data_IF_446066021017
#
_entry.id   IF_446066021017
#
_cell.length_a   1.000
_cell.length_b   1.000
_cell.length_c   1.000
_cell.angle_alpha   90.00
_cell.angle_beta   90.00
_cell.angle_gamma   90.00
#
_symmetry.space_group_name_H-M   'P 1'
#
loop_
_entity.id
_entity.type
_entity.pdbx_description
1 polymer ?
#
# COMPACT_ATOMS: atom_id res chain seq x y z
N UNK A 1 21.58 26.13 47.02
CA UNK A 1 22.58 25.00 46.35
C UNK A 1 21.52 24.30 45.05
N UNK A 2 21.77 24.21 43.64
CA UNK A 2 21.55 24.08 42.87
C UNK A 2 21.75 22.60 42.37
N UNK A 3 21.49 21.19 42.54
CA UNK A 3 22.42 20.34 41.67
C UNK A 3 21.39 19.32 40.38
N UNK A 4 22.20 20.03 39.53
CA UNK A 4 21.62 19.16 37.98
C UNK A 4 22.09 18.46 37.82
N UNK A 5 21.13 17.62 37.59
CA UNK A 5 21.58 15.87 36.84
C UNK A 5 21.29 16.02 35.69
N UNK A 6 22.29 16.31 34.88
CA UNK A 6 22.37 16.01 33.31
C UNK A 6 21.56 14.27 32.95
N UNK A 7 20.73 14.08 32.33
CA UNK A 7 20.44 12.41 31.67
C UNK A 7 20.71 12.73 30.38
N UNK A 8 21.76 12.67 29.80
CA UNK A 8 22.36 12.04 27.82
C UNK A 8 21.02 11.48 27.14
N UNK A 9 20.69 12.39 26.67
CA UNK A 9 19.87 11.67 25.80
C UNK A 9 20.87 11.04 24.83
N UNK A 10 21.09 9.89 24.15
CA UNK A 10 21.77 9.35 22.89
C UNK A 10 21.28 9.80 21.83
N UNK A 11 22.15 10.82 20.66
CA UNK A 11 21.56 11.16 19.76
C UNK A 11 21.67 9.78 18.79
N UNK A 12 21.15 10.04 18.28
CA UNK A 12 21.16 8.48 16.70
C UNK A 12 20.92 9.82 15.47
N UNK A 13 22.16 9.49 14.63
CA UNK A 13 21.88 10.51 13.66
C UNK A 13 21.78 9.58 12.59
N UNK A 14 20.98 10.37 12.38
CA UNK A 14 19.75 10.49 10.75
C UNK A 14 20.71 10.95 9.92
N UNK A 15 21.04 10.27 8.86
CA UNK A 15 22.20 11.01 7.76
C UNK A 15 21.17 11.92 6.60
N UNK A 16 20.86 12.59 6.81
CA UNK A 16 19.99 13.53 5.90
C UNK A 16 21.15 14.37 5.19
N UNK A 17 21.60 13.52 3.99
CA UNK A 17 22.11 14.03 2.84
C UNK A 17 21.61 15.05 2.16
N UNK A 18 22.21 16.51 2.69
CA UNK A 18 21.76 17.73 2.03
C UNK A 18 22.77 17.86 0.61
N UNK A 19 22.42 17.93 -0.26
CA UNK A 19 23.17 18.49 -1.60
C UNK A 19 23.64 20.23 -1.32
N UNK A 20 24.65 19.87 -1.15
CA UNK A 20 25.05 21.38 -1.27
C UNK A 20 25.89 21.23 -3.07
N UNK A 21 24.95 22.61 -3.49
CA UNK A 21 25.34 23.46 -4.36
C UNK A 21 26.15 24.33 -3.77
N UNK A 22 27.83 23.81 -4.60
CA UNK A 22 29.03 24.83 -4.45
C UNK A 22 29.17 25.36 -5.94
N UNK A 23 28.67 26.80 -6.36
CA UNK A 23 29.33 27.59 -7.50
C UNK A 23 30.58 27.56 -7.19
N UNK A 24 31.55 27.40 -8.27
CA UNK A 24 33.07 27.97 -8.50
C UNK A 24 32.88 28.37 -9.71
N UNK A 25 33.53 29.85 -10.34
CA UNK A 25 33.51 30.22 -11.28
C UNK A 25 35.03 29.48 -11.81
N UNK A 26 35.74 29.07 -13.20
CA UNK A 26 36.92 29.02 -13.52
C UNK A 26 37.06 28.72 -14.82
N UNK A 27 37.23 29.76 -15.87
CA UNK A 27 37.10 30.38 -17.19
C UNK A 27 38.22 29.13 -18.10
N UNK A 28 38.06 29.31 -19.38
CA UNK A 28 38.77 28.68 -20.70
C UNK A 28 39.07 27.52 -20.54
N UNK A 29 38.75 26.81 -21.75
CA UNK A 29 39.19 27.30 -23.59
C UNK A 29 38.02 25.51 -24.14
N UNK A 30 38.27 26.47 -25.72
CA UNK A 30 37.54 25.40 -26.37
C UNK A 30 38.37 24.40 -27.32
N UNK A 31 38.58 23.25 -27.02
CA UNK A 31 38.97 22.34 -28.52
C UNK A 31 37.89 21.96 -29.35
N UNK A 32 37.68 21.89 -30.36
CA UNK A 32 36.73 21.06 -31.00
C UNK A 32 37.52 19.66 -31.38
N UNK A 33 36.87 18.36 -31.32
CA UNK A 33 37.42 17.28 -31.42
C UNK A 33 35.95 16.10 -31.93
N UNK A 34 35.52 16.02 -32.95
CA UNK A 34 35.34 14.22 -33.54
C UNK A 34 34.45 13.52 -32.60
N UNK A 35 33.68 13.21 -32.98
CA UNK A 35 32.54 11.89 -32.46
C UNK A 35 33.69 10.93 -32.90
N UNK A 36 33.70 10.15 -32.45
CA UNK A 36 34.14 8.44 -32.13
C UNK A 36 32.87 7.60 -32.68
N UNK A 37 32.61 6.48 -33.71
CA UNK A 37 32.19 5.89 -34.29
C UNK A 37 31.57 4.68 -33.13
N UNK A 38 30.46 3.83 -33.57
CA UNK A 38 30.32 3.01 -32.54
C UNK A 38 31.11 1.64 -33.24
N UNK A 39 31.71 1.30 -32.18
CA UNK A 39 32.64 0.13 -32.20
C UNK A 39 31.70 -1.35 -31.04
N UNK A 40 31.50 -2.41 -31.90
CA UNK A 40 31.25 -3.70 -31.68
C UNK A 40 32.01 -3.87 -30.21
N UNK A 41 31.48 -4.28 -28.73
CA UNK A 41 32.09 -5.23 -28.08
C UNK A 41 31.36 -6.57 -28.02
N UNK A 42 32.05 -7.10 -28.64
CA UNK A 42 32.33 -8.91 -28.99
C UNK A 42 31.86 -9.11 -27.45
N UNK A 43 31.32 -10.42 -26.98
CA UNK A 43 30.63 -11.61 -26.68
C UNK A 43 32.30 -11.69 -25.25
N UNK A 44 32.48 -11.88 -24.29
CA UNK A 44 32.71 -12.69 -23.14
C UNK A 44 32.60 -13.18 -21.97
N UNK A 45 32.01 -14.52 -21.85
CA UNK A 45 31.33 -15.47 -20.78
C UNK A 45 30.59 -14.54 -19.92
N UNK A 46 29.37 -15.36 -19.81
CA UNK A 46 28.66 -15.52 -17.97
C UNK A 46 28.39 -14.02 -17.38
N UNK A 47 27.96 -12.69 -17.98
CA UNK A 47 27.52 -12.14 -17.53
C UNK A 47 26.17 -12.09 -17.07
N UNK A 48 25.77 -12.92 -15.94
CA UNK A 48 24.45 -12.89 -15.75
C UNK A 48 23.30 -11.68 -16.26
N UNK A 49 22.34 -11.13 -16.84
CA UNK A 49 21.93 -10.28 -16.96
C UNK A 49 21.89 -9.31 -15.67
N UNK A 50 21.97 -8.00 -15.49
CA UNK A 50 21.93 -7.06 -14.25
C UNK A 50 20.77 -5.93 -14.44
N UNK A 51 19.80 -6.07 -13.82
CA UNK A 51 18.61 -4.77 -13.79
C UNK A 51 19.08 -3.67 -13.50
N UNK A 52 19.29 -2.38 -13.75
CA UNK A 52 19.50 -1.53 -13.17
C UNK A 52 17.94 -0.88 -13.27
N UNK A 53 17.48 -0.51 -11.57
CA UNK A 53 16.40 0.00 -11.37
C UNK A 53 16.62 0.95 -9.88
N UNK A 54 16.39 2.37 -10.35
CA UNK A 54 16.27 3.13 -9.16
C UNK A 54 18.07 3.21 -8.42
N UNK A 55 18.55 3.48 -9.26
CA UNK A 55 19.96 3.72 -8.73
C UNK A 55 20.85 2.58 -8.27
N UNK A 56 19.59 0.75 -8.23
CA UNK A 56 20.29 -0.36 -7.75
C UNK A 56 20.77 -1.05 -8.77
N UNK A 57 21.87 -2.22 -8.83
CA UNK A 57 21.92 -2.81 -9.89
C UNK A 57 21.08 -4.44 -9.11
N UNK A 58 20.88 -5.36 -10.13
CA UNK A 58 19.96 -6.14 -9.52
C UNK A 58 20.72 -7.30 -10.60
N UNK A 59 21.02 -8.52 -9.88
CA UNK A 59 21.01 -9.40 -10.60
C UNK A 59 19.93 -9.88 -11.27
N UNK A 60 19.41 -10.77 -12.26
CA UNK A 60 18.42 -11.21 -13.05
C UNK A 60 18.70 -12.53 -13.22
N UNK A 61 17.83 -13.76 -12.75
CA UNK A 61 17.68 -15.00 -12.00
C UNK A 61 16.08 -15.91 -13.08
N UNK A 62 15.90 -16.91 -12.91
CA UNK A 62 14.94 -17.32 -13.42
C UNK A 62 13.59 -17.31 -12.85
N UNK A 63 13.52 -15.98 -11.82
CA UNK A 63 12.59 -15.44 -10.93
C UNK A 63 12.09 -14.20 -11.68
N UNK A 64 13.12 -13.51 -12.02
CA UNK A 64 12.83 -12.53 -12.80
C UNK A 64 11.61 -12.19 -14.01
N UNK A 65 10.59 -11.46 -13.62
CA UNK A 65 9.56 -11.65 -14.51
C UNK A 65 8.71 -9.68 -14.94
N UNK A 66 9.85 -9.08 -14.89
CA UNK A 66 9.58 -7.86 -15.35
C UNK A 66 9.44 -7.18 -16.44
N UNK A 67 8.07 -6.37 -16.67
CA UNK A 67 7.85 -6.41 -18.30
C UNK A 67 8.44 -4.92 -18.23
N UNK A 68 8.40 -4.63 -19.73
CA UNK A 68 8.76 -2.96 -19.89
C UNK A 68 7.95 -1.71 -19.73
N UNK A 69 6.99 -2.81 -20.15
CA UNK A 69 5.30 -1.17 -19.15
C UNK A 69 5.49 -1.07 -17.72
N UNK A 70 5.69 -2.40 -17.05
CA UNK A 70 5.62 -1.82 -15.53
C UNK A 70 7.15 -1.29 -15.19
N UNK A 71 8.57 -1.41 -15.80
CA UNK A 71 9.46 -0.83 -15.49
C UNK A 71 9.30 0.51 -15.68
N UNK A 72 8.63 1.19 -17.03
CA UNK A 72 8.09 2.67 -17.35
C UNK A 72 7.55 3.21 -16.18
N UNK A 73 6.59 2.59 -15.37
CA UNK A 73 6.34 2.95 -14.67
C UNK A 73 6.60 3.21 -13.12
N UNK A 74 7.93 2.75 -12.55
CA UNK A 74 8.21 2.88 -11.31
C UNK A 74 9.60 3.78 -11.27
N UNK A 75 9.46 4.18 -10.24
CA UNK A 75 9.68 5.94 -9.71
C UNK A 75 8.53 6.56 -10.16
N UNK A 76 7.87 6.79 -11.05
CA UNK A 76 6.75 8.35 -11.43
C UNK A 76 5.69 8.39 -10.62
N UNK A 77 5.87 8.00 -9.03
CA UNK A 77 5.11 8.54 -7.86
C UNK A 77 3.98 9.47 -7.99
N UNK A 78 3.09 8.99 -8.75
CA UNK A 78 2.13 9.87 -9.10
C UNK A 78 1.17 10.45 -7.84
N UNK A 79 1.67 9.82 -6.73
CA UNK A 79 0.54 10.32 -5.42
C UNK A 79 1.94 11.46 -4.52
N UNK A 80 2.84 11.69 -5.59
CA UNK A 80 3.83 13.60 -5.10
C UNK A 80 3.98 14.31 -6.16
N UNK A 81 3.20 13.84 -6.92
CA UNK A 81 2.88 14.82 -8.29
C UNK A 81 1.70 15.80 -8.26
N UNK A 82 2.49 17.04 -7.63
CA UNK A 82 1.11 18.15 -7.00
C UNK A 82 0.07 18.63 -8.31
N UNK A 83 -1.34 18.82 -8.17
CA UNK A 83 -2.24 18.31 -8.52
C UNK A 83 -2.66 17.61 -9.45
N UNK A 84 -1.80 16.00 -9.02
CA UNK A 84 -2.60 15.04 -9.98
C UNK A 84 -3.36 14.29 -8.85
N UNK A 85 -4.59 13.70 -9.41
CA UNK A 85 -5.89 13.38 -8.43
C UNK A 85 -5.64 12.40 -6.87
N UNK A 86 -4.39 11.72 -6.75
CA UNK A 86 -3.51 10.97 -6.08
C UNK A 86 -3.03 11.44 -5.21
N UNK A 87 -2.20 12.70 -5.23
CA UNK A 87 -1.76 13.66 -5.04
C UNK A 87 -3.03 14.27 -3.70
N UNK A 88 -4.03 14.51 -4.33
CA UNK A 88 -5.18 15.63 -3.46
C UNK A 88 -5.61 14.39 -2.81
N UNK A 89 -5.56 13.16 -2.86
CA UNK A 89 -6.66 12.15 -1.79
C UNK A 89 -5.35 11.74 -0.67
N UNK A 90 -4.36 11.81 -1.33
CA UNK A 90 -3.05 11.73 -0.07
C UNK A 90 -2.85 13.17 0.48
N UNK A 91 -2.68 14.22 0.41
CA UNK A 91 -2.96 15.54 1.16
C UNK A 91 -4.19 15.63 1.87
N UNK A 92 -5.05 15.06 1.53
CA UNK A 92 -6.57 15.07 2.27
C UNK A 92 -6.48 14.19 3.19
N UNK A 93 -5.63 13.37 3.14
CA UNK A 93 -5.92 11.99 3.88
C UNK A 93 -4.61 12.42 4.91
N UNK A 94 -3.44 12.53 4.72
CA UNK A 94 -2.48 13.55 5.69
C UNK A 94 -3.39 14.40 6.56
N UNK A 95 -3.21 15.62 5.92
CA UNK A 95 -3.91 16.42 6.73
C UNK A 95 -5.16 16.25 7.38
N UNK A 96 -6.18 15.52 7.33
CA UNK A 96 -7.37 14.73 8.36
C UNK A 96 -6.19 14.02 9.43
N UNK A 97 -4.93 13.25 9.85
CA UNK A 97 -4.28 12.33 10.06
C UNK A 97 -4.11 13.54 11.16
N UNK A 98 -3.34 14.67 10.35
CA UNK A 98 -2.23 16.04 11.24
C UNK A 98 -3.30 16.99 12.04
N UNK A 99 -4.44 17.04 11.97
CA UNK A 99 -5.74 17.85 12.63
C UNK A 99 -6.16 16.98 13.50
N UNK A 100 -6.49 15.51 13.26
CA UNK A 100 -7.31 14.71 14.67
C UNK A 100 -6.01 14.03 15.33
N UNK A 101 -5.00 14.25 15.07
CA UNK A 101 -4.10 12.97 15.94
C UNK A 101 -2.71 13.84 16.21
N UNK A 102 -2.91 14.46 17.38
CA UNK A 102 -2.12 15.73 18.07
C UNK A 102 -1.40 15.11 18.96
N UNK A 103 0.10 15.10 19.17
CA UNK A 103 0.58 14.69 20.49
C UNK A 103 0.75 16.11 20.99
N UNK A 104 0.83 15.35 22.71
CA UNK A 104 1.05 16.57 23.54
C UNK A 104 1.26 17.73 23.61
N UNK A 105 2.54 18.17 21.95
CA UNK A 105 3.20 19.12 22.11
C UNK A 105 2.58 19.87 21.19
N UNK A 106 1.49 19.51 20.41
CA UNK A 106 0.93 20.07 19.16
C UNK A 106 1.32 19.47 18.22
N UNK A 107 2.58 18.68 18.17
CA UNK A 107 3.14 18.09 16.42
C UNK A 107 2.05 16.48 16.34
N UNK A 108 1.76 16.60 14.85
CA UNK A 108 1.27 15.75 14.16
C UNK A 108 1.62 14.27 15.05
N UNK A 109 0.79 13.21 15.58
CA UNK A 109 1.49 12.12 16.09
C UNK A 109 1.82 11.09 15.01
N UNK A 110 1.09 11.29 13.72
CA UNK A 110 1.49 10.33 12.90
C UNK A 110 2.34 10.65 11.85
N UNK A 111 3.97 9.93 11.55
CA UNK A 111 4.68 10.33 10.56
C UNK A 111 4.47 9.53 8.86
N UNK A 112 4.60 10.60 8.27
CA UNK A 112 4.40 10.05 6.49
C UNK A 112 5.35 9.92 5.82
N UNK A 113 5.47 8.54 5.35
CA UNK A 113 6.79 8.04 4.70
C UNK A 113 5.86 7.99 3.11
N UNK A 114 6.22 8.75 2.44
CA UNK A 114 5.34 8.73 0.63
C UNK A 114 6.90 8.76 -0.12
N UNK A 115 7.99 8.21 0.27
CA UNK A 115 9.02 8.23 -0.72
C UNK A 115 9.69 6.92 -0.74
N UNK A 116 9.64 5.79 -0.05
CA UNK A 116 9.79 4.50 0.25
C UNK A 116 10.45 4.01 -1.15
N UNK A 117 11.61 3.18 -1.27
CA UNK A 117 11.87 2.32 -2.36
C UNK A 117 10.61 1.25 -2.67
N UNK A 118 9.98 0.97 -3.95
CA UNK A 118 8.55 0.16 -4.40
C UNK A 118 9.81 -1.31 -4.20
N UNK A 119 10.75 -1.39 -4.42
CA UNK A 119 11.57 -2.74 -4.21
C UNK A 119 12.06 -2.96 -3.47
N UNK A 120 11.68 -3.92 -2.78
CA UNK A 120 11.34 -4.58 -1.70
C UNK A 120 12.16 -6.16 -1.97
N UNK A 121 12.38 -6.63 -0.42
CA UNK A 121 12.83 -7.88 -0.37
C UNK A 121 11.62 -8.95 -0.47
N UNK A 122 11.72 -10.25 -1.06
CA UNK A 122 10.45 -11.06 -0.76
C UNK A 122 9.92 -11.35 0.64
N UNK A 123 10.99 -11.19 1.82
CA UNK A 123 10.80 -11.44 3.20
C UNK A 123 10.08 -10.27 3.54
N UNK A 124 10.71 -8.64 3.47
CA UNK A 124 9.39 -7.77 3.56
C UNK A 124 8.05 -7.81 3.31
N UNK A 125 8.05 -8.18 1.70
CA UNK A 125 6.77 -8.22 1.34
C UNK A 125 5.75 -9.41 1.27
N UNK A 126 6.31 -10.63 2.23
CA UNK A 126 5.33 -11.90 2.43
C UNK A 126 5.83 -12.70 4.32
N UNK A 127 7.05 -12.80 4.16
CA UNK A 127 7.76 -13.34 5.64
C UNK A 127 7.28 -12.67 6.87
N UNK A 128 7.68 -11.25 6.61
CA UNK A 128 7.54 -10.16 7.91
C UNK A 128 5.99 -9.84 7.99
N UNK A 129 5.35 -10.67 7.09
CA UNK A 129 3.78 -10.24 7.17
C UNK A 129 2.77 -11.59 8.18
N UNK A 130 3.66 -12.46 8.14
CA UNK A 130 3.29 -13.88 8.73
C UNK A 130 2.55 -14.88 7.13
N UNK A 131 2.99 -14.28 6.05
CA UNK A 131 2.21 -15.02 5.03
C UNK A 131 2.62 -15.86 5.15
N UNK A 132 2.36 -17.67 4.79
CA UNK A 132 2.37 -18.88 4.37
C UNK A 132 3.78 -19.06 3.01
N UNK A 133 4.52 -19.50 3.60
CA UNK A 133 5.42 -20.12 2.27
C UNK A 133 4.70 -20.31 0.38
N UNK A 134 3.56 -21.18 1.34
CA UNK A 134 3.04 -21.78 0.34
C UNK A 134 1.98 -21.25 -0.19
N UNK A 135 1.47 -19.74 0.51
CA UNK A 135 0.28 -19.05 -0.11
C UNK A 135 -0.08 -18.37 -1.49
N UNK A 136 -0.92 -18.36 -1.99
CA UNK A 136 -1.22 -18.55 -3.50
C UNK A 136 -0.70 -16.54 -3.61
N UNK A 137 -0.87 -15.48 -2.78
CA UNK A 137 -0.54 -14.49 -3.02
C UNK A 137 1.00 -14.68 -3.83
N UNK A 138 2.21 -15.79 -2.91
CA UNK A 138 3.26 -15.42 -3.45
C UNK A 138 3.76 -15.75 -4.81
N UNK A 139 2.30 -16.19 -6.08
CA UNK A 139 2.98 -16.94 -6.88
C UNK A 139 3.20 -16.15 -8.23
N UNK A 140 4.01 -16.15 -8.57
CA UNK A 140 4.79 -15.55 -9.83
C UNK A 140 3.78 -14.95 -11.11
N UNK A 141 2.74 -15.82 -11.10
CA UNK A 141 0.97 -15.22 -11.86
C UNK A 141 0.87 -13.90 -11.38
N UNK A 142 1.19 -13.34 -9.63
CA UNK A 142 0.23 -12.66 -9.04
C UNK A 142 1.42 -11.38 -9.00
N UNK A 143 2.86 -11.62 -8.93
CA UNK A 143 3.80 -10.65 -8.64
C UNK A 143 4.68 -10.30 -9.67
N UNK A 144 5.54 -9.07 -9.73
CA UNK A 144 6.43 -8.65 -10.24
C UNK A 144 8.01 -8.91 -9.58
N UNK A 145 8.41 -9.81 -9.58
CA UNK A 145 9.43 -10.23 -9.05
C UNK A 145 10.80 -9.63 -10.48
N UNK A 146 11.85 -9.56 -9.50
CA UNK A 146 13.09 -8.80 -9.32
C UNK A 146 14.43 -9.57 -9.91
N UNK A 147 13.97 -10.50 -8.65
CA UNK A 147 14.78 -12.21 -8.78
C UNK A 147 14.04 -13.11 -7.81
N UNK A 148 14.75 -13.56 -7.26
CA UNK A 148 14.81 -14.72 -6.37
C UNK A 148 13.80 -14.24 -4.59
N UNK A 149 14.98 -13.02 -4.79
CA UNK A 149 14.73 -12.50 -3.36
C UNK A 149 14.52 -11.15 -3.26
N UNK A 150 14.19 -10.38 -4.35
CA UNK A 150 13.43 -8.95 -4.44
C UNK A 150 12.50 -9.19 -5.36
N UNK A 151 11.39 -8.54 -5.25
CA UNK A 151 10.81 -8.09 -6.40
C UNK A 151 9.94 -6.66 -5.94
N UNK A 152 9.12 -5.76 -6.95
CA UNK A 152 7.85 -4.70 -6.22
C UNK A 152 7.29 -4.85 -5.48
N UNK A 153 7.15 -4.31 -4.62
CA UNK A 153 5.72 -4.52 -3.55
C UNK A 153 4.48 -4.54 -3.78
N UNK A 154 3.61 -5.70 -3.14
CA UNK A 154 2.91 -5.88 -4.24
C UNK A 154 1.68 -4.97 -3.15
N UNK A 155 2.17 -4.63 -1.80
CA UNK A 155 1.25 -3.57 -0.79
C UNK A 155 2.10 -2.48 -0.03
N UNK A 156 2.09 -1.72 0.41
CA UNK A 156 2.26 -0.52 1.41
C UNK A 156 2.78 -1.70 2.64
N UNK A 157 2.45 -2.58 2.92
CA UNK A 157 2.64 -3.17 4.10
C UNK A 157 3.80 -4.32 4.55
N UNK A 158 4.42 -4.33 3.66
CA UNK A 158 6.11 -4.40 3.10
C UNK A 158 6.74 -3.79 4.05
N UNK A 159 6.18 -2.48 4.31
CA UNK A 159 7.43 -1.71 5.00
C UNK A 159 7.03 -1.39 6.55
N UNK A 160 6.00 -2.04 7.19
CA UNK A 160 5.72 -2.34 8.51
C UNK A 160 6.40 -2.69 8.90
N UNK A 161 7.18 -3.68 9.19
CA UNK A 161 8.34 -4.42 9.88
C UNK A 161 9.74 -3.44 10.12
N UNK A 162 9.47 -2.90 9.16
CA UNK A 162 10.95 -2.07 9.02
C UNK A 162 10.90 -0.49 9.98
N UNK A 163 9.71 -0.03 9.80
CA UNK A 163 9.17 1.06 10.62
C UNK A 163 8.93 0.90 11.92
N UNK A 164 8.28 -0.11 12.37
CA UNK A 164 8.33 -0.53 13.61
C UNK A 164 9.39 -0.96 14.60
N UNK A 165 10.78 -1.82 13.96
CA UNK A 165 11.54 -1.81 14.08
C UNK A 165 12.70 -0.57 14.57
N UNK A 166 12.26 0.50 13.84
CA UNK A 166 12.67 1.70 13.67
C UNK A 166 12.27 2.73 15.37
N UNK A 167 11.48 1.84 15.80
CA UNK A 167 10.47 2.38 16.99
C UNK A 167 9.33 3.65 16.58
N UNK A 168 9.32 3.37 16.10
CA UNK A 168 8.03 4.45 15.37
C UNK A 168 6.54 3.43 15.73
N UNK A 169 5.90 4.25 16.90
CA UNK A 169 4.35 3.66 17.30
C UNK A 169 3.14 4.17 16.35
N UNK A 170 2.76 5.25 15.28
CA UNK A 170 2.23 5.97 14.96
C UNK A 170 2.72 6.30 13.09
N UNK A 171 2.67 5.71 12.34
CA UNK A 171 2.70 5.87 10.52
C UNK A 171 1.66 5.72 9.88
N UNK A 172 1.84 6.67 8.43
CA UNK A 172 1.35 6.58 7.10
C UNK A 172 2.03 6.22 6.46
N UNK A 173 2.54 5.07 5.41
CA UNK A 173 2.97 4.59 3.92
C UNK A 173 2.21 4.99 3.24
N UNK A 174 2.71 5.54 1.93
CA UNK A 174 2.28 5.89 0.75
C UNK A 174 3.04 5.51 -0.38
N UNK A 175 2.25 4.81 -1.20
CA UNK A 175 3.16 4.63 -2.17
C UNK A 175 2.40 3.60 -3.27
N UNK A 176 3.60 3.60 -4.56
CA UNK A 176 3.00 2.88 -5.82
C UNK A 176 3.05 1.21 -5.25
N UNK A 177 1.93 0.51 -5.77
CA UNK A 177 2.19 -0.91 -5.49
C UNK A 177 1.84 -1.85 -7.03
N UNK A 178 2.34 -3.15 -7.06
CA UNK A 178 2.74 -3.70 -8.12
C UNK A 178 1.66 -4.84 -8.22
N UNK A 179 0.67 -5.32 -8.82
CA UNK A 179 0.11 -6.68 -9.00
C UNK A 179 0.16 -6.94 -10.41
N UNK A 180 0.57 -8.72 -11.20
CA UNK A 180 0.10 -8.99 -11.86
C UNK A 180 -1.70 -9.04 -11.86
N UNK A 181 -2.27 -7.84 -12.82
CA UNK A 181 -3.86 -8.14 -13.00
C UNK A 181 -3.63 -7.91 -14.61
N UNK A 182 -5.17 -8.11 -14.84
CA UNK A 182 -5.64 -7.95 -16.36
C UNK A 182 -5.85 -5.91 -16.47
N UNK A 183 -5.49 -5.40 -17.37
CA UNK A 183 -5.99 -3.90 -17.33
C UNK A 183 -7.81 -3.83 -18.04
N UNK A 184 -7.97 -3.34 -17.23
CA UNK A 184 -9.47 -2.96 -17.49
C UNK A 184 -9.68 -1.57 -17.16
N UNK A 185 -11.41 -0.93 -17.06
CA UNK A 185 -11.57 0.28 -16.24
C UNK A 185 -11.32 0.07 -14.94
N UNK A 186 -11.19 -0.79 -13.93
CA UNK A 186 -11.05 -0.99 -12.71
C UNK A 186 -9.92 -1.57 -12.28
N UNK A 187 -8.91 -2.22 -12.82
CA UNK A 187 -7.86 -2.93 -12.49
C UNK A 187 -6.28 -2.58 -13.50
N UNK A 188 -5.32 -2.02 -12.91
CA UNK A 188 -4.65 -1.34 -13.95
C UNK A 188 -3.27 -1.97 -12.78
N UNK A 189 -1.92 -2.76 -13.55
CA UNK A 189 -0.80 -3.49 -12.70
C UNK A 189 -0.10 -2.52 -12.04
N UNK A 190 -0.40 -1.46 -11.71
CA UNK A 190 0.12 -0.50 -10.87
C UNK A 190 -0.80 0.85 -10.04
N UNK A 191 -1.01 -0.03 -8.88
CA UNK A 191 -1.38 1.35 -8.64
C UNK A 191 -1.39 2.09 -7.33
N UNK A 192 -1.55 2.97 -6.26
CA UNK A 192 -0.94 3.55 -4.78
C UNK A 192 -1.78 2.61 -3.59
N UNK A 193 -1.31 2.72 -2.48
CA UNK A 193 -2.14 2.64 -1.35
C UNK A 193 -1.31 3.36 -0.50
N UNK A 194 -2.43 3.98 0.46
CA UNK A 194 -2.13 4.28 1.67
C UNK A 194 -2.37 3.57 2.88
N UNK A 195 -1.33 3.19 3.75
CA UNK A 195 -1.37 2.47 5.03
C UNK A 195 -1.16 3.17 5.94
N UNK A 196 -2.28 3.11 7.73
CA UNK A 196 -1.33 3.30 8.37
C UNK A 196 -1.66 2.28 9.89
N UNK A 197 -0.79 2.85 10.44
CA UNK A 197 -0.21 2.12 11.98
C UNK A 197 -0.57 2.26 13.07
N UNK A 198 -0.71 2.30 13.97
CA UNK A 198 -0.64 2.74 15.14
C UNK A 198 -0.65 1.51 16.48
N UNK A 199 0.33 1.66 17.43
CA UNK A 199 0.96 0.90 18.31
C UNK A 199 0.12 1.75 19.39
N UNK A 200 0.04 0.99 20.65
CA UNK A 200 -0.63 1.70 21.67
C UNK A 200 0.45 0.71 22.99
N UNK A 201 0.98 1.74 23.94
CA UNK A 201 1.28 1.19 25.52
C UNK A 201 -0.01 1.13 26.10
N UNK A 202 0.06 0.37 26.99
CA UNK A 202 -0.92 -0.16 28.29
C UNK A 202 -1.57 1.33 28.95
N UNK A 203 -0.90 1.97 29.09
CA UNK A 203 -1.20 3.02 29.77
C UNK A 203 -2.55 4.40 28.60
N UNK A 204 -1.70 3.88 27.17
CA UNK A 204 -2.13 4.88 26.02
C UNK A 204 -3.53 4.54 25.88
N UNK A 205 -4.14 3.04 25.72
CA UNK A 205 -5.00 2.48 25.71
C UNK A 205 -6.02 2.30 26.75
N UNK A 206 -5.70 2.77 27.74
CA UNK A 206 -6.50 2.68 28.91
C UNK A 206 -6.49 3.45 29.79
N UNK A 207 -5.89 5.14 29.02
CA UNK A 207 -6.42 6.13 29.49
C UNK A 207 -7.65 6.78 29.34
N UNK A 208 -8.34 7.15 30.68
CA UNK A 208 -9.68 7.65 30.65
C UNK A 208 -10.80 6.59 30.65
N UNK A 209 -9.94 4.93 31.02
CA UNK A 209 -11.17 4.22 30.86
C UNK A 209 -11.07 4.39 32.88
N UNK A 210 -12.35 3.67 33.16
CA UNK A 210 -12.66 3.27 34.17
C UNK A 210 -11.74 2.15 34.86
N UNK A 211 -11.17 2.26 36.10
CA UNK A 211 -10.26 1.23 36.71
C UNK A 211 -9.11 0.47 35.27
N UNK A 212 -8.95 1.20 34.58
CA UNK A 212 -7.89 1.32 33.42
C UNK A 212 -6.74 0.71 33.89
N UNK A 213 -5.88 1.08 34.99
CA UNK A 213 -4.64 1.08 35.98
C UNK A 213 -4.76 -1.14 36.00
N UNK A 214 -5.56 -1.06 36.56
CA UNK A 214 -6.11 -2.37 36.75
C UNK A 214 -6.05 -3.07 35.10
N UNK A 215 -6.17 -3.01 34.29
CA UNK A 215 -6.29 -4.03 33.40
C UNK A 215 -5.51 -4.25 32.06
N UNK A 216 -5.02 -5.38 31.58
CA UNK A 216 -3.96 -6.03 31.20
C UNK A 216 -4.12 -5.64 29.67
N UNK A 217 -3.43 -5.76 28.64
CA UNK A 217 -3.05 -5.71 27.13
C UNK A 217 -3.15 -7.43 27.02
N UNK A 218 -2.33 -8.01 27.84
CA UNK A 218 -1.59 -9.24 27.23
C UNK A 218 -2.45 -10.48 28.49
N UNK A 219 -3.27 -11.66 27.95
CA UNK A 219 -3.19 -12.77 28.59
C UNK A 219 -2.24 -13.93 28.06
N UNK A 220 -2.92 -15.34 28.82
CA UNK A 220 -2.76 -16.22 28.27
C UNK A 220 -4.22 -17.49 27.92
N UNK A 221 -4.78 -17.20 26.87
CA UNK A 221 -5.49 -18.22 26.14
C UNK A 221 -5.83 -18.60 25.47
N UNK A 222 -6.97 -18.75 24.39
CA UNK A 222 -7.24 -19.92 23.36
C UNK A 222 -7.46 -18.49 22.41
N UNK A 223 -7.31 -18.72 21.07
CA UNK A 223 -7.92 -17.72 19.85
C UNK A 223 -8.98 -18.30 19.82
N UNK A 224 -9.78 -16.89 19.81
CA UNK A 224 -11.12 -17.04 19.25
C UNK A 224 -11.40 -16.00 17.99
N UNK A 225 -12.31 -16.23 17.84
CA UNK A 225 -12.89 -15.04 16.76
C UNK A 225 -13.13 -13.97 16.79
N UNK A 226 -12.81 -13.41 17.84
CA UNK A 226 -12.72 -12.50 18.17
C UNK A 226 -11.56 -11.48 18.97
N UNK A 227 -10.51 -12.06 19.18
CA UNK A 227 -9.31 -11.83 19.53
C UNK A 227 -8.06 -13.03 19.81
N UNK A 228 -6.89 -12.53 19.67
CA UNK A 228 -5.84 -13.38 19.53
C UNK A 228 -5.78 -14.21 21.20
N UNK A 229 -4.89 -15.18 21.07
CA UNK A 229 -4.48 -15.78 22.42
C UNK A 229 -3.76 -14.66 23.38
N UNK A 230 -3.11 -14.53 22.75
CA UNK A 230 -2.21 -13.60 23.80
C UNK A 230 -3.17 -12.52 24.52
N UNK A 231 -3.81 -11.71 23.75
CA UNK A 231 -4.67 -10.40 23.85
C UNK A 231 -6.00 -10.51 24.76
N UNK A 232 -6.05 -9.59 26.06
CA UNK A 232 -7.34 -9.55 26.75
C UNK A 232 -8.18 -8.61 25.53
N UNK A 233 -9.48 -9.67 26.18
CA UNK A 233 -10.72 -8.93 25.08
C UNK A 233 -11.12 -7.27 25.44
N UNK A 234 -10.76 -6.83 26.51
CA UNK A 234 -10.85 -5.63 27.06
C UNK A 234 -9.89 -4.58 25.53
N UNK A 235 -8.85 -5.18 25.66
CA UNK A 235 -7.65 -4.40 25.23
C UNK A 235 -7.82 -4.59 23.84
N UNK A 236 -8.43 -5.70 22.96
CA UNK A 236 -9.29 -5.99 21.56
C UNK A 236 -10.10 -5.04 20.86
N UNK A 237 -11.58 -4.83 22.39
CA UNK A 237 -12.74 -4.37 21.94
C UNK A 237 -12.37 -2.99 22.41
N UNK A 238 -11.50 -2.25 22.55
CA UNK A 238 -10.68 -0.88 22.70
C UNK A 238 -10.12 -0.51 21.16
N UNK A 239 -9.35 -1.27 20.83
CA UNK A 239 -8.50 -1.36 19.65
C UNK A 239 -9.28 -1.21 18.56
N UNK A 240 -10.51 -2.50 18.19
CA UNK A 240 -11.17 -2.35 17.48
C UNK A 240 -12.14 -0.94 17.38
N UNK A 241 -12.71 -0.63 18.77
CA UNK A 241 -13.15 0.77 18.48
C UNK A 241 -12.06 1.97 18.17
N UNK A 242 -11.28 2.45 18.48
CA UNK A 242 -10.40 3.24 17.72
C UNK A 242 -10.67 2.85 16.37
N UNK A 243 -9.69 1.99 16.21
CA UNK A 243 -9.45 1.66 14.45
C UNK A 243 -10.71 1.89 13.78
N UNK A 244 -11.89 1.42 14.26
CA UNK A 244 -13.25 1.47 13.34
C UNK A 244 -13.64 3.26 13.76
N UNK A 245 -13.34 3.82 14.51
CA UNK A 245 -13.67 5.72 14.78
C UNK A 245 -12.84 6.11 14.10
N UNK A 246 -11.48 5.87 14.09
CA UNK A 246 -10.14 6.53 13.22
C UNK A 246 -11.01 6.54 12.24
N UNK A 247 -11.15 5.15 11.11
CA UNK A 247 -11.09 5.01 9.68
C UNK A 247 -12.78 5.71 9.46
N UNK A 248 -13.90 5.86 10.25
CA UNK A 248 -14.95 6.27 10.15
C UNK A 248 -15.00 7.50 9.80
N UNK A 249 -14.46 8.07 10.82
CA UNK A 249 -14.31 10.14 10.49
C UNK A 249 -13.38 10.24 9.45
N UNK A 250 -12.32 9.39 8.84
CA UNK A 250 -10.90 9.46 7.59
C UNK A 250 -12.54 9.45 6.78
N UNK A 251 -13.34 8.21 6.63
CA UNK A 251 -14.00 8.44 5.70
C UNK A 251 -15.12 9.72 5.25
N UNK A 252 -15.80 9.84 6.46
CA UNK A 252 -17.09 10.91 6.60
C UNK A 252 -16.11 12.42 6.25
N UNK A 253 -14.68 12.40 6.90
CA UNK A 253 -14.61 13.76 6.19
C UNK A 253 -13.81 14.03 4.65
N UNK A 254 -14.15 12.66 4.32
CA UNK A 254 -13.65 12.74 2.51
C UNK A 254 -14.88 12.82 1.73
N UNK A 255 -15.87 11.74 2.33
CA UNK A 255 -17.39 11.56 1.52
C UNK A 255 -18.15 12.42 1.73
N UNK A 256 -18.03 13.26 3.08
CA UNK A 256 -19.19 14.24 3.82
C UNK A 256 -20.25 13.09 4.76
N UNK A 257 -21.20 14.24 5.26
CA UNK A 257 -22.37 13.45 6.14
C UNK A 257 -22.90 12.60 5.60
N UNK A 258 -23.40 11.76 6.43
CA UNK A 258 -24.71 10.68 5.77
C UNK A 258 -24.17 9.30 5.02
N UNK A 259 -23.36 9.50 4.76
CA UNK A 259 -22.47 8.63 4.17
C UNK A 259 -23.19 7.08 4.91
N UNK A 260 -23.83 5.94 4.35
CA UNK A 260 -24.14 4.71 4.87
C UNK A 260 -22.51 3.77 5.06
N UNK A 261 -22.00 3.50 5.74
CA UNK A 261 -20.88 2.32 6.25
C UNK A 261 -21.16 1.05 6.96
N UNK A 262 -21.01 0.18 6.77
CA UNK A 262 -20.95 -1.17 7.00
C UNK A 262 -19.28 -1.85 7.09
N UNK A 263 -19.41 -2.43 8.23
CA UNK A 263 -18.00 -3.56 8.28
C UNK A 263 -18.32 -4.94 8.14
N UNK A 264 -17.32 -5.21 7.54
CA UNK A 264 -17.46 -6.77 6.91
C UNK A 264 -16.55 -7.84 7.55
N UNK A 265 -16.75 -8.79 8.28
CA UNK A 265 -15.68 -9.43 8.83
C UNK A 265 -14.58 -10.25 7.92
N UNK A 266 -13.77 -10.43 8.13
CA UNK A 266 -12.43 -11.10 7.10
C UNK A 266 -11.37 -11.38 7.32
N UNK A 267 -10.47 -12.30 7.00
CA UNK A 267 -9.26 -12.96 7.50
C UNK A 267 -8.31 -12.09 6.25
N UNK A 268 -7.12 -11.55 7.47
CA UNK A 268 -5.58 -11.34 6.81
C UNK A 268 -4.80 -11.74 7.40
N UNK A 269 -3.59 -12.44 7.38
CA UNK A 269 -2.58 -13.43 7.70
C UNK A 269 -1.76 -12.58 8.76
N UNK A 270 -1.85 -11.36 8.45
CA UNK A 270 -1.19 -10.19 9.37
C UNK A 270 -2.22 -9.25 10.48
N UNK A 271 -3.18 -10.06 10.32
CA UNK A 271 -4.26 -9.18 11.55
C UNK A 271 -5.39 -10.32 12.50
N UNK A 272 -5.65 -9.77 12.82
CA UNK A 272 -7.00 -10.57 13.96
C UNK A 272 -7.29 -10.22 15.01
N UNK A 273 -8.24 -9.47 15.48
CA UNK A 273 -9.71 -9.92 14.25
C UNK A 273 -9.70 -8.63 13.03
N UNK A 274 -9.63 -9.32 11.81
CA UNK A 274 -9.82 -8.24 10.45
C UNK A 274 -11.50 -7.47 10.38
N UNK A 275 -11.16 -6.80 9.40
CA UNK A 275 -12.43 -5.89 9.13
C UNK A 275 -12.03 -5.78 7.62
N UNK A 276 -12.97 -5.55 6.32
CA UNK A 276 -13.87 -4.19 5.39
C UNK A 276 -14.14 -3.72 5.96
N UNK A 277 -14.12 -2.38 5.83
CA UNK A 277 -15.39 -1.25 5.00
C UNK A 277 -15.54 -1.16 3.79
N UNK A 278 -17.03 -1.02 4.12
CA UNK A 278 -17.79 -0.37 2.66
C UNK A 278 -18.72 0.52 2.91
N UNK A 279 -18.53 1.47 1.90
CA UNK A 279 -19.85 2.27 1.70
C UNK A 279 -21.17 1.75 0.94
N UNK A 280 -21.94 2.47 1.35
CA UNK A 280 -22.98 2.63 -0.19
C UNK A 280 -22.95 3.71 -0.84
N UNK A 281 -22.39 3.78 -1.99
CA UNK A 281 -22.19 4.54 -2.85
C UNK A 281 -23.16 4.54 -4.13
N UNK A 282 -23.89 5.77 -4.50
CA UNK A 282 -25.27 5.17 -5.84
C UNK A 282 -26.07 3.97 -5.68
N UNK A 283 -26.34 3.46 -4.23
CA UNK A 283 -26.78 2.22 -3.94
C UNK A 283 -26.18 0.46 -4.23
N UNK A 284 -25.33 0.92 -4.35
CA UNK A 284 -23.97 -0.30 -4.56
C UNK A 284 -22.95 -0.11 -3.32
N UNK A 285 -22.85 -1.67 -2.60
CA UNK A 285 -21.74 -1.54 -1.67
C UNK A 285 -20.16 -1.62 -2.46
N UNK A 286 -19.91 -0.67 -1.92
CA UNK A 286 -17.86 -0.44 -2.37
C UNK A 286 -17.36 -0.91 -1.22
N UNK A 287 -16.40 -1.83 -1.18
CA UNK A 287 -15.20 -1.73 -0.42
C UNK A 287 -13.88 -0.83 -0.69
N UNK A 288 -13.75 -0.04 0.45
CA UNK A 288 -13.08 1.14 0.61
C UNK A 288 -11.57 1.12 1.29
N UNK A 289 -11.79 0.06 2.36
CA UNK A 289 -10.15 -0.07 2.76
C UNK A 289 -10.40 -1.81 3.65
N UNK A 290 -9.20 -2.17 4.04
CA UNK A 290 -9.24 -3.05 4.75
C UNK A 290 -8.72 -3.06 5.58
N UNK A 291 -8.42 -3.15 7.25
CA UNK A 291 -7.94 -3.35 8.93
C UNK A 291 -7.96 -4.00 9.20
N UNK A 292 -7.57 -3.86 10.97
CA UNK A 292 -7.92 -4.97 11.64
C UNK A 292 -6.47 -4.70 13.03
N UNK A 293 -7.01 -5.62 13.74
CA UNK A 293 -5.83 -5.68 14.96
C UNK A 293 -4.23 -6.59 14.31
N UNK A 294 -3.39 -5.95 14.66
CA UNK A 294 -2.18 -7.03 13.88
C UNK A 294 -1.80 -7.82 14.92
N UNK A 295 -1.66 -8.46 14.36
CA UNK A 295 -0.73 -10.17 14.58
C UNK A 295 0.35 -9.76 15.93
N UNK A 296 -0.03 -10.48 16.89
CA UNK A 296 1.31 -10.09 17.97
C UNK A 296 2.21 -10.74 17.71
N UNK A 297 2.54 -11.34 17.24
CA UNK A 297 3.63 -11.98 16.60
C UNK A 297 4.64 -11.00 15.98
N UNK A 298 4.30 -10.72 15.17
CA UNK A 298 4.49 -9.73 13.75
C UNK A 298 4.96 -8.39 14.89
N UNK A 299 4.26 -7.81 15.75
CA UNK A 299 4.25 -6.59 16.60
C UNK A 299 5.70 -7.00 17.48
N UNK A 300 5.87 -8.23 18.10
CA UNK A 300 6.94 -8.61 18.96
C UNK A 300 8.19 -8.84 18.15
N UNK A 301 8.16 -9.81 16.90
CA UNK A 301 9.22 -9.83 15.89
C UNK A 301 9.87 -8.30 15.98
N UNK A 302 9.18 -7.34 15.12
CA UNK A 302 9.65 -6.19 15.42
C UNK A 302 10.34 -5.11 16.52
N UNK A 303 9.96 -6.01 17.42
CA UNK A 303 10.59 -5.33 18.92
C UNK A 303 10.05 -4.48 19.88
N UNK A 304 8.28 -4.44 19.96
CA UNK A 304 7.29 -3.68 20.36
C UNK A 304 6.70 -4.65 21.26
N UNK A 305 7.17 -5.38 22.20
CA UNK A 305 6.29 -7.04 22.83
C UNK A 305 5.49 -6.42 24.19
N UNK A 306 5.32 -4.83 24.30
CA UNK A 306 4.64 -4.33 25.32
C UNK A 306 3.97 -3.12 24.63
N UNK A 307 3.52 -3.33 23.74
CA UNK A 307 2.61 -2.79 22.88
C UNK A 307 1.81 -4.07 22.22
N UNK A 308 0.54 -2.60 21.95
CA UNK A 308 -1.01 -3.80 20.80
C UNK A 308 -0.90 -2.35 19.82
N UNK A 309 -1.54 -2.94 18.72
CA UNK A 309 -2.09 -2.09 17.80
C UNK A 309 -2.97 -2.66 16.76
N UNK A 310 -3.06 -1.57 15.93
CA UNK A 310 -3.90 -1.70 14.77
C UNK A 310 -3.12 -1.10 13.39
N UNK A 311 -3.65 -2.11 12.32
CA UNK A 311 -3.58 -1.44 10.57
C UNK A 311 -4.35 -0.88 9.99
N UNK A 312 -4.65 -0.19 8.89
CA UNK A 312 -5.13 0.09 7.72
C UNK A 312 -4.47 -0.17 6.33
N UNK A 313 -5.59 -0.25 5.46
CA UNK A 313 -4.48 0.22 4.19
C UNK A 313 -5.78 0.13 3.45
N UNK A 314 -5.63 1.63 2.39
CA UNK A 314 -6.30 1.62 1.29
C UNK A 314 -6.16 2.17 0.17
N UNK A 315 -6.88 1.72 -1.08
CA UNK A 315 -6.21 1.96 -2.37
C UNK A 315 -6.67 3.38 -3.14
N UNK A 316 -5.47 4.50 -3.38
CA UNK A 316 -6.20 5.91 -3.79
C UNK A 316 -6.97 6.17 -4.82
N UNK A 317 -6.42 5.22 -5.76
CA UNK A 317 -7.37 5.22 -7.08
C UNK A 317 -8.74 5.10 -6.96
N UNK A 318 -9.08 4.00 -5.85
CA UNK A 318 -10.29 3.70 -5.84
C UNK A 318 -11.09 4.81 -5.18
N UNK A 319 -10.81 5.30 -4.04
CA UNK A 319 -11.21 6.24 -3.26
C UNK A 319 -11.51 8.03 -4.63
N UNK A 320 -10.34 8.23 -5.42
CA UNK A 320 -10.60 8.86 -6.24
C UNK A 320 -11.27 8.94 -7.41
N UNK A 321 -11.91 7.75 -7.60
CA UNK A 321 -12.48 7.47 -8.86
C UNK A 321 -13.98 7.63 -8.05
N UNK A 322 -13.73 7.11 -7.27
CA UNK A 322 -15.87 7.51 -6.16
C UNK A 322 -15.91 9.04 -6.24
N UNK A 323 -14.81 9.90 -5.45
CA UNK A 323 -14.71 11.02 -5.05
C UNK A 323 -15.15 12.12 -6.34
N UNK A 324 -13.83 11.75 -7.15
CA UNK A 324 -13.89 12.37 -8.26
C UNK A 324 -15.23 12.35 -10.16
N UNK A 325 -15.59 11.12 -9.33
CA UNK A 325 -16.61 10.54 -10.58
C UNK A 325 -15.41 10.27 -11.64
N UNK A 326 -14.25 9.64 -11.92
CA UNK A 326 -13.52 9.32 -12.47
C UNK A 326 -13.60 7.87 -13.27
N UNK A 327 -14.18 7.85 -13.98
CA UNK A 327 -14.35 6.45 -14.46
C UNK A 327 -12.87 4.80 -14.95
N UNK A 328 -12.29 5.66 -15.20
CA UNK A 328 -11.57 4.59 -15.54
C UNK A 328 -9.80 4.72 -15.20
N UNK A 329 -9.55 3.89 -14.18
CA UNK A 329 -8.42 3.82 -13.55
C UNK A 329 -7.30 3.99 -14.36
N UNK A 330 -7.53 3.70 -15.99
CA UNK A 330 -6.11 4.33 -16.82
C UNK A 330 -6.01 5.81 -17.01
N UNK A 331 -6.76 6.47 -16.74
CA UNK A 331 -6.77 7.79 -16.70
C UNK A 331 -5.82 8.63 -16.12
N UNK A 332 -5.70 7.84 -14.30
CA UNK A 332 -4.38 8.22 -13.99
C UNK A 332 -3.19 8.53 -14.32
N UNK A 333 -2.88 7.01 -15.06
CA UNK A 333 -1.73 7.35 -16.18
C UNK A 333 -1.67 8.07 -17.78
N UNK A 334 -2.97 8.87 -17.31
CA UNK A 334 -2.79 9.93 -18.16
C UNK A 334 -2.02 11.08 -18.33
N UNK A 335 -1.39 11.68 -19.40
CA UNK A 335 -0.41 13.25 -19.31
C UNK A 335 -1.24 13.65 -20.05
N UNK A 336 -2.66 13.43 -20.10
CA UNK A 336 -3.47 14.61 -21.05
C UNK A 336 -3.90 15.49 -20.03
N UNK A 337 -3.35 17.07 -20.80
CA UNK A 337 -3.93 17.98 -20.24
C UNK A 337 -5.29 18.86 -19.65
N UNK A 338 -5.94 17.76 -20.79
CA UNK A 338 -7.61 18.08 -20.72
C UNK A 338 -8.32 17.13 -19.34
N UNK A 339 -7.21 15.96 -18.66
CA UNK A 339 -7.66 15.64 -17.44
C UNK A 339 -6.97 16.21 -16.33
N UNK A 340 -5.81 16.20 -16.49
CA UNK A 340 -4.56 16.74 -15.25
C UNK A 340 -5.46 18.11 -14.58
N UNK A 341 -5.79 19.22 -15.70
CA UNK A 341 -6.04 20.52 -15.58
C UNK A 341 -7.16 20.58 -14.18
N UNK A 342 -8.03 19.66 -14.55
CA UNK A 342 -9.00 19.52 -13.43
C UNK A 342 -8.88 20.05 -12.17
N UNK A 343 -8.34 18.83 -12.31
CA UNK A 343 -7.47 18.70 -10.65
C UNK A 343 -6.70 19.88 -9.89
N UNK A 344 -5.97 20.94 -10.74
CA UNK A 344 -5.59 21.89 -10.54
C UNK A 344 -6.33 23.04 -9.71
N UNK A 345 -6.83 22.66 -8.42
CA UNK A 345 -7.34 23.37 -6.95
C UNK A 345 -6.20 24.01 -6.48
N UNK A 346 -7.14 25.15 -6.38
CA UNK A 346 -6.08 26.11 -5.14
C UNK A 346 -5.99 25.68 -3.55
N UNK A 347 -7.36 25.07 -3.32
CA UNK A 347 -7.78 24.25 -1.71
C UNK A 347 -7.90 22.44 -1.99
N UNK A 348 -6.52 22.06 -1.71
CA UNK A 348 -7.11 20.73 -1.73
C UNK A 348 -8.40 19.76 -1.54
N UNK A 349 -9.30 20.38 -0.18
CA UNK A 349 -10.52 20.27 -0.04
C UNK A 349 -11.56 20.74 -0.67
N UNK A 350 -11.67 21.35 -2.19
CA UNK A 350 -12.43 21.90 -3.19
C UNK A 350 -13.06 20.49 -3.40
N UNK A 351 -14.33 20.52 -4.26
CA UNK A 351 -14.90 19.74 -4.68
C UNK A 351 -14.86 19.81 -6.15
N UNK A 352 -14.50 18.54 -6.37
CA UNK A 352 -14.13 18.48 -8.01
C UNK A 352 -14.96 17.21 -8.83
N UNK A 353 -15.18 17.41 -9.93
CA UNK A 353 -16.14 15.99 -10.32
C UNK A 353 -15.16 16.40 -11.81
N UNK A 354 -14.87 15.23 -12.24
CA UNK A 354 -14.70 14.68 -13.43
C UNK A 354 -15.16 15.12 -14.33
N UNK A 355 -15.05 15.88 -15.65
CA UNK A 355 -15.90 16.06 -16.38
C UNK A 355 -14.51 15.41 -17.83
N UNK A 356 -15.99 14.74 -18.25
CA UNK A 356 -15.53 14.12 -19.73
C UNK A 356 -15.88 15.25 -21.09
N UNK A 357 -14.60 15.85 -21.80
CA UNK A 357 -14.84 16.69 -22.89
C UNK A 357 -15.42 15.62 -23.86
N UNK A 358 -16.36 15.78 -24.52
CA UNK A 358 -17.07 15.27 -25.37
C UNK A 358 -16.25 15.64 -26.50
N UNK A 359 -15.16 16.29 -27.42
CA UNK A 359 -14.46 16.59 -28.50
C UNK A 359 -13.83 15.60 -28.53
N UNK A 360 -13.07 14.91 -27.88
CA UNK A 360 -12.35 13.94 -28.06
C UNK A 360 -12.66 13.13 -26.96
N UNK A 361 -12.50 11.47 -26.81
CA UNK A 361 -12.48 10.48 -25.67
C UNK A 361 -10.87 10.74 -25.57
N UNK A 362 -10.70 10.87 -24.05
CA UNK A 362 -9.60 10.86 -23.64
C UNK A 362 -8.37 9.40 -23.60
N UNK A 363 -9.71 8.66 -23.57
CA UNK A 363 -8.79 6.90 -23.67
C UNK A 363 -8.88 6.42 -25.54
N UNK A 364 -8.07 6.16 -26.11
CA UNK A 364 -8.39 5.88 -27.37
C UNK A 364 -9.01 4.60 -27.01
N UNK A 365 -10.07 4.60 -28.28
CA UNK A 365 -11.34 3.71 -28.28
C UNK A 365 -10.45 2.13 -28.23
N UNK A 366 -9.79 1.77 -28.93
CA UNK A 366 -8.75 1.10 -29.46
C UNK A 366 -7.45 0.95 -28.69
N UNK A 367 -7.35 0.13 -27.12
CA UNK A 367 -6.19 0.00 -26.91
C UNK A 367 -6.67 -1.90 -27.00
N UNK A 368 -6.14 -2.40 -27.49
CA UNK A 368 -5.95 -3.55 -28.46
C UNK A 368 -6.37 -4.15 -27.01
N UNK A 369 -7.35 -5.34 -26.91
CA UNK A 369 -7.46 -6.27 -25.82
C UNK A 369 -6.43 -7.29 -25.99
N UNK A 370 -5.73 -7.32 -24.88
CA UNK A 370 -4.88 -8.74 -25.11
C UNK A 370 -3.50 -8.28 -25.45
N UNK A 371 -2.56 -6.97 -24.83
CA UNK A 371 -0.81 -6.90 -25.75
C UNK A 371 -0.36 -8.34 -25.21
N UNK A 372 0.60 -8.42 -26.42
CA UNK A 372 1.22 -9.31 -26.65
C UNK A 372 2.69 -9.33 -25.28
N UNK A 373 2.61 -9.53 -24.02
CA UNK A 373 3.41 -9.77 -23.46
C UNK A 373 2.91 -10.80 -22.58
N UNK A 374 2.04 -11.30 -22.77
CA UNK A 374 1.73 -12.88 -22.04
C UNK A 374 2.32 -13.95 -23.00
N UNK A 375 3.63 -14.07 -22.52
CA UNK A 375 3.92 -15.34 -23.96
C UNK A 375 3.42 -16.53 -22.72
N UNK A 376 2.64 -17.45 -23.18
CA UNK A 376 2.28 -19.05 -22.83
C UNK A 376 3.49 -19.41 -22.45
N UNK A 377 4.08 -20.29 -21.50
CA UNK A 377 4.98 -21.17 -21.69
C UNK A 377 3.95 -22.06 -21.63
N UNK A 378 4.41 -22.89 -23.02
CA UNK A 378 4.16 -23.91 -23.92
C UNK A 378 4.18 -25.20 -23.23
N UNK A 379 3.25 -26.33 -22.90
CA UNK A 379 3.35 -27.11 -22.18
C UNK A 379 3.02 -27.47 -20.76
N UNK A 380 1.55 -27.55 -20.64
CA UNK A 380 1.16 -28.30 -19.86
C UNK A 380 -0.39 -28.77 -19.99
N UNK A 381 -0.52 -29.73 -21.09
CA UNK A 381 -1.80 -29.93 -21.53
C UNK A 381 -2.93 -30.77 -20.57
N UNK A 382 -4.43 -29.93 -20.02
CA UNK A 382 -4.87 -30.42 -19.30
C UNK A 382 -5.79 -32.05 -19.56
N UNK A 383 -5.56 -32.44 -18.84
CA UNK A 383 -6.35 -34.06 -18.68
C UNK A 383 -7.92 -34.06 -19.16
N UNK A 384 -8.16 -34.29 -19.76
CA UNK A 384 -9.36 -34.84 -20.29
C UNK A 384 -10.47 -35.03 -19.38
N UNK A 385 -11.54 -34.39 -19.30
CA UNK A 385 -12.65 -34.43 -18.31
C UNK A 385 -13.23 -33.41 -17.91
N UNK A 386 -13.25 -32.32 -18.40
CA UNK A 386 -14.32 -31.50 -17.65
C UNK A 386 -15.25 -30.71 -18.69
N UNK A 387 -16.27 -31.48 -19.10
CA UNK A 387 -17.49 -30.55 -19.80
C UNK A 387 -18.44 -30.40 -18.88
N UNK A 388 -18.84 -29.01 -19.23
CA UNK A 388 -19.86 -28.37 -17.81
C UNK A 388 -19.45 -26.72 -18.15
N UNK A 389 -20.99 -26.31 -18.58
CA UNK A 389 -20.90 -24.36 -18.58
C UNK A 389 -20.95 -24.10 -17.50
N UNK A 390 -20.55 -23.31 -17.52
CA UNK A 390 -20.21 -21.64 -16.56
C UNK A 390 -21.01 -20.69 -17.83
N UNK A 391 -22.41 -20.56 -17.20
CA UNK A 391 -23.15 -19.15 -17.50
C UNK A 391 -22.24 -18.06 -16.52
N UNK A 392 -21.98 -16.91 -17.26
CA UNK A 392 -21.81 -15.59 -16.66
C UNK A 392 -22.91 -15.38 -15.88
N UNK A 393 -22.06 -14.96 -14.59
CA UNK A 393 -23.09 -13.98 -13.60
C UNK A 393 -22.18 -12.87 -13.31
N UNK A 394 -22.47 -11.93 -13.50
CA UNK A 394 -22.73 -10.52 -13.69
C UNK A 394 -22.44 -9.84 -11.92
N UNK A 395 -21.58 -9.30 -11.43
CA UNK A 395 -21.46 -9.24 -10.22
C UNK A 395 -20.12 -9.44 -9.67
N UNK A 396 -19.12 -8.39 -9.77
CA UNK A 396 -18.22 -8.56 -9.15
C UNK A 396 -17.33 -6.81 -8.78
N UNK A 397 -17.74 -6.61 -7.19
CA UNK A 397 -16.96 -5.81 -7.12
C UNK A 397 -16.14 -5.65 -5.28
N UNK A 398 -15.63 -6.63 -5.46
CA UNK A 398 -14.76 -7.45 -4.60
C UNK A 398 -13.37 -7.61 -4.47
N UNK A 399 -12.73 -7.36 -5.66
CA UNK A 399 -11.74 -7.97 -5.68
C UNK A 399 -10.38 -7.52 -5.37
N UNK A 400 -10.01 -6.30 -5.20
CA UNK A 400 -8.45 -5.92 -4.97
C UNK A 400 -8.15 -6.15 -3.73
N UNK A 401 -9.08 -6.72 -2.74
CA UNK A 401 -7.93 -7.46 -1.59
C UNK A 401 -8.04 -8.72 -1.55
N UNK A 402 -8.68 -9.41 -2.63
CA UNK A 402 -9.48 -10.89 -2.58
C UNK A 402 -7.72 -11.44 -3.18
N UNK A 403 -7.15 -10.79 -3.83
CA UNK A 403 -5.60 -11.27 -4.45
C UNK A 403 -4.41 -11.63 -3.43
N UNK A 404 -5.11 -11.41 -2.01
CA UNK A 404 -4.36 -12.24 -0.51
C UNK A 404 -5.05 -13.85 -0.56
N UNK A 405 -6.47 -13.69 -0.69
CA UNK A 405 -7.41 -14.95 -0.58
C UNK A 405 -7.49 -15.84 -1.90
N UNK A 406 -6.71 -16.98 -2.69
CA UNK A 406 -6.91 -17.56 -3.72
C UNK A 406 -8.03 -18.15 -3.54
N UNK A 407 -8.75 -18.30 -5.08
CA UNK A 407 -9.74 -19.22 -5.26
C UNK A 407 -9.75 -20.23 -4.58
N UNK A 408 -10.71 -20.67 -3.97
CA UNK A 408 -10.94 -21.80 -3.26
C UNK A 408 -11.63 -21.92 -1.74
N UNK A 409 -11.78 -20.73 -1.29
CA UNK A 409 -12.26 -20.69 0.17
C UNK A 409 -13.81 -20.29 0.15
N UNK A 410 -14.72 -21.22 -0.63
CA UNK A 410 -16.40 -21.50 -0.26
C UNK A 410 -17.00 -21.56 1.28
N UNK A 411 -17.42 -20.74 1.15
CA UNK A 411 -17.91 -20.65 3.26
C UNK A 411 -19.16 -21.95 3.31
N UNK A 412 -18.61 -22.98 2.74
CA UNK A 412 -19.49 -24.17 3.18
C UNK A 412 -18.94 -25.10 4.09
N UNK A 413 -18.59 -25.09 5.27
CA UNK A 413 -17.63 -25.88 6.46
C UNK A 413 -17.73 -25.46 7.64
N UNK A 414 -18.60 -24.59 8.62
CA UNK A 414 -19.06 -23.86 10.07
C UNK A 414 -20.30 -23.92 10.03
N UNK A 415 -20.83 -25.39 10.17
CA UNK A 415 -21.57 -25.81 10.76
C UNK A 415 -21.39 -27.11 11.29
N UNK A 416 -20.95 -27.32 12.64
CA UNK A 416 -20.21 -28.26 13.15
C UNK A 416 -18.92 -28.40 13.81
N UNK A 417 -18.90 -27.53 14.86
CA UNK A 417 -18.18 -27.67 15.81
C UNK A 417 -18.22 -26.97 16.80
#
# INVERSE_FOLDING_TARGET
MICSTLRRVGHVHIYLVRKASGVSKGHHQQTVGSRPAASEFAARGASGNVLELLGKSYPQDNYSNLSRKVLSRVGRNLHNQQHHPLWLIKERVKEHFYQQYVGRFGTPLFSVYDDLSPVVTTWQNFDSLLIPADHPSRKKGDNYYVNGTHMLRAHTSAHQWDLLRAGLDAFLVVGDVYRRDQIDSQHYPVFHQLEGVRLFSKHELFTGIKDGESLQLFEQSSRSAYKQETHTMEATKLLEFDLKQTLTRLVTHLFGDGLDIRWVDCYFPFTHPSFEMEINFHGEWLEVLGCGVMEQQLVNSAGAQDQIGWAFGLGLERLAMILYDIPDIRLFWSEDERFLKQFRVSDINQKVKFQDTQDKPLLPNHLPPHGEDLVPERGQACPPGCAGGCRAAAGCGGQILMALLGPGCSLSGLQDL
#
